data_IF_356288002182
#
_entry.id   IF_356288002182
#
_cell.length_a   1.000
_cell.length_b   1.000
_cell.length_c   1.000
_cell.angle_alpha   90.00
_cell.angle_beta   90.00
_cell.angle_gamma   90.00
#
_symmetry.space_group_name_H-M   'P 1'
#
loop_
_entity.id
_entity.type
_entity.pdbx_description
1 polymer ?
#
# COMPACT_ATOMS: atom_id res chain seq x y z
N UNK A 1 27.97 41.07 34.04
CA UNK A 1 28.05 40.89 32.72
C UNK A 1 28.12 39.47 32.53
N UNK A 2 27.13 38.65 32.63
CA UNK A 2 26.66 38.14 31.28
C UNK A 2 27.34 37.37 30.24
N UNK A 3 27.25 36.24 30.27
CA UNK A 3 26.75 35.15 30.12
C UNK A 3 27.87 33.61 29.64
N UNK A 4 27.89 32.74 30.34
CA UNK A 4 27.56 31.37 30.26
C UNK A 4 27.61 30.59 29.04
N UNK A 5 28.84 29.63 28.77
CA UNK A 5 28.92 29.14 27.66
C UNK A 5 28.60 27.63 28.02
N UNK A 6 27.31 26.94 27.83
CA UNK A 6 26.51 25.71 28.68
C UNK A 6 27.01 24.55 27.56
N UNK A 7 27.36 23.77 28.26
CA UNK A 7 27.44 22.28 27.82
C UNK A 7 26.56 21.58 26.81
N UNK A 8 26.99 21.27 25.23
CA UNK A 8 26.48 20.95 24.78
C UNK A 8 26.34 19.46 24.54
N UNK A 9 25.56 18.93 25.31
CA UNK A 9 25.49 17.51 25.73
C UNK A 9 24.07 17.50 25.00
N UNK A 10 23.63 17.22 23.97
CA UNK A 10 22.41 16.20 23.22
C UNK A 10 22.54 14.63 23.25
N UNK A 11 21.35 13.99 23.25
CA UNK A 11 21.31 12.94 24.14
C UNK A 11 21.48 11.76 22.68
N UNK A 12 22.06 10.47 23.28
CA UNK A 12 21.46 9.36 22.79
C UNK A 12 19.88 9.32 21.97
N UNK A 13 19.74 9.65 20.31
CA UNK A 13 18.90 9.18 19.89
C UNK A 13 18.83 7.42 19.70
N UNK A 14 18.52 6.96 20.73
CA UNK A 14 18.19 5.42 20.81
C UNK A 14 16.88 5.62 19.79
N UNK A 15 16.58 5.95 18.74
CA UNK A 15 15.94 4.89 18.08
C UNK A 15 15.49 3.56 18.18
N UNK A 16 14.53 3.67 19.07
CA UNK A 16 13.79 2.44 19.33
C UNK A 16 13.15 1.94 18.30
N UNK A 17 14.31 0.92 17.32
CA UNK A 17 13.70 0.20 16.57
C UNK A 17 12.56 -0.80 17.35
N UNK A 18 11.50 -0.57 16.76
CA UNK A 18 10.30 -1.10 17.64
C UNK A 18 10.38 -2.46 16.79
N UNK A 19 10.59 -3.36 17.87
CA UNK A 19 10.67 -4.75 17.56
C UNK A 19 9.86 -5.27 15.79
N UNK A 20 10.50 -4.83 14.81
CA UNK A 20 9.42 -5.92 13.87
C UNK A 20 9.10 -7.39 14.19
N UNK A 21 7.76 -7.55 14.97
CA UNK A 21 7.51 -8.79 14.85
C UNK A 21 7.65 -8.99 13.46
N UNK A 22 8.11 -10.04 13.57
CA UNK A 22 7.72 -10.76 11.86
C UNK A 22 6.51 -11.56 12.14
N UNK A 23 5.51 -11.46 11.27
CA UNK A 23 4.35 -12.09 10.96
C UNK A 23 4.94 -13.38 10.37
N UNK A 24 5.01 -14.67 10.82
CA UNK A 24 5.54 -16.16 10.16
C UNK A 24 4.10 -16.92 9.77
N UNK A 25 3.36 -16.31 10.02
CA UNK A 25 2.08 -17.01 10.18
C UNK A 25 0.37 -15.93 9.69
N UNK A 26 -0.26 -16.31 8.82
CA UNK A 26 -2.42 -15.53 8.72
C UNK A 26 -3.05 -15.95 9.67
N UNK A 27 -2.57 -17.08 10.48
CA UNK A 27 -3.65 -17.92 11.73
C UNK A 27 -2.78 -17.53 12.89
N UNK A 28 -0.89 -16.45 12.63
CA UNK A 28 -0.47 -15.70 13.77
C UNK A 28 -2.05 -14.70 14.56
N UNK A 29 -1.87 -14.81 15.82
CA UNK A 29 -2.38 -13.78 16.21
C UNK A 29 -2.45 -12.13 16.07
N UNK A 30 -3.36 -11.28 16.26
CA UNK A 30 -3.05 -9.78 16.30
C UNK A 30 -3.11 -9.48 17.47
N UNK A 31 -1.56 -9.15 18.26
CA UNK A 31 -1.58 -9.28 19.48
C UNK A 31 -2.09 -7.39 19.68
N UNK A 32 -1.65 -6.79 20.82
CA UNK A 32 -1.68 -5.73 21.24
C UNK A 32 -0.43 -4.27 20.25
N UNK A 33 0.54 -4.93 20.66
CA UNK A 33 1.49 -4.57 19.65
C UNK A 33 1.44 -4.13 18.25
N UNK A 34 0.83 -5.07 17.43
CA UNK A 34 0.47 -4.66 16.17
C UNK A 34 -0.15 -3.69 15.51
N UNK A 35 -1.25 -3.15 17.08
CA UNK A 35 -2.11 -2.35 16.50
C UNK A 35 -1.81 -1.16 16.05
N UNK A 36 -0.96 -0.71 16.80
CA UNK A 36 -0.29 1.09 16.04
C UNK A 36 0.33 0.87 14.56
N UNK A 37 0.73 -0.23 14.50
CA UNK A 37 1.29 -0.62 13.19
C UNK A 37 -0.03 -0.05 12.08
N UNK A 38 -0.69 -1.30 12.39
CA UNK A 38 -2.23 -1.37 11.51
C UNK A 38 -2.88 -0.36 11.46
N UNK A 39 -3.26 0.40 12.99
CA UNK A 39 -3.53 1.93 12.97
C UNK A 39 -3.08 2.78 11.61
N UNK A 40 -2.00 2.92 11.67
CA UNK A 40 -0.99 3.93 10.81
C UNK A 40 -1.26 3.50 9.35
N UNK A 41 -1.36 2.31 8.87
CA UNK A 41 -1.14 1.87 7.36
C UNK A 41 -2.21 1.61 6.97
N UNK A 42 -3.62 1.61 7.60
CA UNK A 42 -4.99 2.14 7.32
C UNK A 42 -5.25 3.24 7.47
N UNK A 43 -4.65 4.42 8.40
CA UNK A 43 -4.69 5.42 8.20
C UNK A 43 -6.83 5.45 7.78
N UNK A 44 -7.01 6.47 6.99
CA UNK A 44 -8.27 6.77 6.91
C UNK A 44 -9.22 5.67 6.63
N UNK A 45 -8.94 4.22 5.93
CA UNK A 45 -9.30 3.47 5.94
C UNK A 45 -9.62 2.17 7.32
N UNK A 46 -9.42 2.74 8.31
CA UNK A 46 -9.51 2.26 9.31
C UNK A 46 -11.26 2.02 9.78
N UNK A 47 -11.78 3.14 10.01
CA UNK A 47 -13.37 2.92 10.33
C UNK A 47 -13.79 1.96 9.13
N UNK A 48 -13.70 1.79 7.78
CA UNK A 48 -13.94 0.74 6.72
C UNK A 48 -13.62 -0.61 7.24
N UNK A 49 -12.70 -0.85 7.40
CA UNK A 49 -12.52 -2.28 7.93
C UNK A 49 -12.81 -2.63 9.14
N UNK A 50 -13.15 -1.70 10.16
CA UNK A 50 -13.86 -1.59 11.67
C UNK A 50 -15.08 -2.03 11.58
N UNK A 51 -15.92 -1.65 10.88
CA UNK A 51 -17.20 -1.80 10.09
C UNK A 51 -17.58 -2.98 9.60
N UNK A 52 -16.08 -4.03 8.88
CA UNK A 52 -16.18 -5.03 7.96
C UNK A 52 -16.11 -6.06 9.38
N UNK A 53 -14.89 -5.47 10.18
CA UNK A 53 -14.62 -6.68 11.57
C UNK A 53 -15.82 -6.35 12.64
N UNK A 54 -16.92 -5.60 12.20
CA UNK A 54 -18.29 -6.02 13.13
C UNK A 54 -17.70 -5.52 14.57
N UNK A 55 -17.11 -4.29 14.56
CA UNK A 55 -17.50 -3.20 15.26
C UNK A 55 -18.44 -2.29 14.92
N UNK A 56 -19.58 -2.06 15.99
CA UNK A 56 -20.39 -1.57 16.50
C UNK A 56 -20.17 0.29 15.60
N UNK A 57 -20.53 0.70 14.93
CA UNK A 57 -21.15 1.79 14.25
C UNK A 57 -21.16 2.94 15.49
N UNK A 58 -22.10 2.82 16.09
CA UNK A 58 -22.56 3.59 17.30
C UNK A 58 -21.06 3.71 18.41
N UNK A 59 -20.37 2.48 18.73
CA UNK A 59 -19.13 2.71 19.39
C UNK A 59 -17.77 3.46 18.33
N UNK A 60 -18.00 3.41 17.37
CA UNK A 60 -17.13 3.89 16.02
C UNK A 60 -17.32 5.60 16.44
N UNK A 61 -18.80 5.83 16.37
CA UNK A 61 -18.46 7.46 16.36
C UNK A 61 -18.59 7.52 17.80
N UNK A 62 -18.82 7.02 19.14
CA UNK A 62 -18.31 7.29 20.23
C UNK A 62 -16.54 7.57 20.64
N UNK A 63 -16.05 6.78 20.30
CA UNK A 63 -14.66 6.85 20.08
C UNK A 63 -14.19 7.74 19.00
N UNK A 64 -14.53 8.45 17.97
CA UNK A 64 -14.85 9.91 16.87
C UNK A 64 -14.68 10.73 18.07
N UNK A 65 -15.81 11.16 18.31
CA UNK A 65 -15.92 12.40 19.69
C UNK A 65 -15.67 12.18 20.80
N UNK A 66 -14.59 10.97 21.61
CA UNK A 66 -14.10 10.86 22.25
C UNK A 66 -12.30 11.29 22.43
N UNK A 67 -12.15 10.77 20.85
CA UNK A 67 -10.41 11.02 20.63
C UNK A 67 -10.08 11.60 19.62
N UNK A 68 -10.14 13.37 19.78
CA UNK A 68 -9.64 14.12 18.53
C UNK A 68 -8.37 13.43 17.71
N UNK A 69 -7.50 12.73 18.18
CA UNK A 69 -5.96 12.44 17.47
C UNK A 69 -6.44 11.36 16.46
N UNK A 70 -5.98 11.78 15.15
CA UNK A 70 -6.64 10.58 14.50
C UNK A 70 -5.94 9.03 14.74
N UNK A 71 -4.43 9.46 15.09
CA UNK A 71 -3.93 7.76 15.06
C UNK A 71 -4.76 7.25 16.41
N UNK A 72 -4.72 7.88 17.41
CA UNK A 72 -4.93 7.22 18.64
C UNK A 72 -6.40 6.74 18.62
N UNK A 73 -7.30 7.65 17.71
CA UNK A 73 -8.57 7.17 17.23
C UNK A 73 -8.81 5.65 16.82
N UNK A 74 -7.69 5.81 15.36
CA UNK A 74 -7.43 4.41 14.73
C UNK A 74 -6.98 3.20 15.76
N UNK A 75 -5.98 3.53 16.57
CA UNK A 75 -5.77 2.67 17.54
C UNK A 75 -6.66 2.20 19.15
N UNK A 76 -7.86 3.15 19.26
CA UNK A 76 -9.03 2.66 20.43
C UNK A 76 -9.78 1.99 18.76
N UNK A 77 -10.14 1.78 17.89
CA UNK A 77 -11.34 1.27 17.03
C UNK A 77 -10.84 0.24 16.92
N UNK A 78 -9.31 -0.11 16.58
CA UNK A 78 -8.93 -1.40 16.39
C UNK A 78 -8.77 -2.57 17.48
N UNK A 79 -8.57 -1.60 18.39
CA UNK A 79 -8.87 -2.32 19.99
C UNK A 79 -10.09 -3.21 20.59
N UNK A 80 -11.12 -1.91 19.59
CA UNK A 80 -12.57 -2.52 20.48
C UNK A 80 -12.62 -3.57 19.46
N UNK A 81 -12.11 -3.17 18.19
CA UNK A 81 -12.65 -4.96 17.72
C UNK A 81 -11.65 -6.13 18.57
N UNK A 82 -11.07 -5.79 18.50
CA UNK A 82 -9.96 -6.96 19.01
C UNK A 82 -10.33 -7.30 20.10
N UNK A 83 -11.07 -6.50 21.53
CA UNK A 83 -11.16 -7.22 22.34
C UNK A 83 -12.88 -7.39 22.29
N UNK A 84 -13.16 -7.05 21.54
CA UNK A 84 -14.30 -7.45 21.38
C UNK A 84 -14.51 -9.32 21.20
N UNK A 85 -13.38 -9.88 20.00
CA UNK A 85 -13.72 -10.76 19.70
C UNK A 85 -12.68 -11.93 20.91
N UNK A 86 -12.16 -11.22 21.89
CA UNK A 86 -11.17 -12.03 22.60
C UNK A 86 -12.48 -12.13 23.85
N UNK A 87 -13.46 -11.35 24.49
CA UNK A 87 -14.33 -11.52 24.79
C UNK A 87 -15.56 -12.20 24.67
N UNK A 88 -15.29 -12.92 23.28
CA UNK A 88 -16.06 -14.04 22.93
C UNK A 88 -15.07 -15.25 22.62
N UNK A 89 -14.15 -15.25 23.10
CA UNK A 89 -13.15 -16.26 23.13
C UNK A 89 -12.63 -16.58 21.89
N UNK A 90 -13.29 -16.19 20.86
CA UNK A 90 -12.11 -16.02 19.60
C UNK A 90 -10.88 -15.07 19.67
N UNK A 91 -9.90 -15.91 18.61
CA UNK A 91 -8.66 -14.99 18.10
C UNK A 91 -9.07 -14.08 17.44
N UNK A 92 -8.28 -13.18 17.67
CA UNK A 92 -8.38 -12.11 16.43
C UNK A 92 -7.11 -12.35 15.62
N UNK A 93 -7.87 -13.02 14.40
CA UNK A 93 -6.26 -13.65 13.46
C UNK A 93 -5.76 -12.38 12.06
N UNK A 94 -4.53 -12.67 11.67
CA UNK A 94 -4.80 -11.90 10.58
C UNK A 94 -4.98 -12.41 9.15
N UNK A 95 -5.74 -13.49 9.08
CA UNK A 95 -6.49 -14.12 7.89
C UNK A 95 -7.74 -12.92 7.98
N UNK A 96 -8.38 -12.87 9.21
CA UNK A 96 -9.80 -12.20 9.16
C UNK A 96 -9.67 -10.13 8.59
N UNK A 97 -8.63 -9.63 9.53
CA UNK A 97 -8.23 -8.74 8.70
C UNK A 97 -7.66 -8.46 7.54
N UNK A 98 -6.62 -9.22 6.77
CA UNK A 98 -6.07 -9.24 5.66
C UNK A 98 -7.80 -9.71 4.59
N UNK A 99 -8.58 -10.33 4.83
CA UNK A 99 -9.75 -10.47 3.95
C UNK A 99 -10.87 -8.95 4.08
N UNK A 100 -10.81 -8.56 5.35
CA UNK A 100 -11.06 -7.22 5.03
C UNK A 100 -10.70 -6.28 4.04
N UNK A 101 -9.20 -6.27 3.85
CA UNK A 101 -7.81 -5.56 3.27
C UNK A 101 -8.45 -5.65 2.04
N UNK A 102 -8.70 -6.88 1.70
CA UNK A 102 -8.96 -7.79 -0.15
C UNK A 102 -10.26 -6.62 0.02
N UNK A 103 -11.60 -6.98 0.73
CA UNK A 103 -12.66 -6.20 0.32
C UNK A 103 -12.52 -4.87 -0.74
N UNK A 104 -13.61 -4.74 -1.61
CA UNK A 104 -13.96 -3.80 -2.68
C UNK A 104 -13.82 -2.70 -2.24
N UNK A 105 -14.41 -2.22 -1.25
CA UNK A 105 -14.76 -0.94 -0.22
C UNK A 105 -13.55 -0.69 0.86
N UNK A 106 -12.34 -1.16 0.64
CA UNK A 106 -11.23 -0.95 1.17
C UNK A 106 -10.11 -1.03 0.10
N UNK A 107 -9.78 -2.31 -0.19
CA UNK A 107 -9.08 -2.06 -1.45
C UNK A 107 -7.64 -2.15 -0.91
N UNK A 108 -7.23 -1.90 0.17
CA UNK A 108 -5.80 -1.90 1.05
C UNK A 108 -4.88 -3.01 0.60
N UNK A 109 -4.60 -3.58 -0.26
CA UNK A 109 -3.71 -4.62 -0.47
C UNK A 109 -2.26 -4.27 -0.48
N UNK A 110 -1.89 -3.15 -0.70
CA UNK A 110 -0.49 -2.64 -0.10
C UNK A 110 -0.44 -2.51 1.12
N UNK A 111 -1.15 -2.51 2.40
CA UNK A 111 -0.77 -2.90 3.64
C UNK A 111 -0.60 -4.62 4.40
N UNK A 112 -1.06 -5.69 3.28
CA UNK A 112 -1.11 -7.03 3.19
C UNK A 112 0.14 -7.35 2.89
N UNK A 113 0.58 -6.54 1.52
CA UNK A 113 1.68 -6.55 0.93
C UNK A 113 3.15 -5.96 2.03
N UNK A 114 2.99 -4.90 2.44
CA UNK A 114 3.55 -4.21 4.00
C UNK A 114 3.77 -5.56 5.20
N UNK A 115 2.62 -6.31 5.49
CA UNK A 115 2.41 -7.26 6.76
C UNK A 115 3.48 -8.39 6.45
N UNK A 116 3.53 -9.00 4.78
CA UNK A 116 4.28 -10.19 4.31
C UNK A 116 5.50 -9.34 4.02
N UNK A 117 6.16 -8.56 4.47
CA UNK A 117 6.98 -7.58 3.21
C UNK A 117 7.41 -8.14 1.82
N UNK A 118 6.59 -8.35 1.58
CA UNK A 118 6.43 -8.95 -0.34
C UNK A 118 6.59 -7.31 -0.78
N UNK A 119 7.48 -7.59 -2.45
CA UNK A 119 8.04 -6.65 -3.16
C UNK A 119 6.69 -5.47 -3.67
N UNK A 120 7.03 -4.28 -3.68
CA UNK A 120 6.13 -3.57 -4.03
C UNK A 120 6.47 -3.22 -5.74
N UNK A 121 5.61 -3.19 -6.79
CA UNK A 121 5.96 -3.10 -7.80
C UNK A 121 6.26 -1.16 -8.07
N UNK A 122 7.51 -0.92 -8.45
CA UNK A 122 8.27 0.28 -8.55
C UNK A 122 7.65 1.04 -8.84
N UNK A 123 7.95 2.43 -8.52
CA UNK A 123 7.39 3.45 -8.47
C UNK A 123 8.02 4.02 -10.17
N UNK A 124 9.19 3.71 -10.25
CA UNK A 124 9.49 4.05 -11.37
C UNK A 124 9.23 3.71 -12.67
N UNK A 125 8.33 2.27 -12.68
CA UNK A 125 7.39 2.07 -13.55
C UNK A 125 6.37 3.18 -14.00
N UNK A 126 5.41 2.97 -12.71
CA UNK A 126 4.11 4.14 -12.86
C UNK A 126 4.65 5.43 -12.92
N UNK A 127 6.00 6.43 -13.11
CA UNK A 127 6.59 6.99 -13.61
C UNK A 127 6.64 7.44 -14.69
N UNK A 128 7.06 6.51 -15.24
CA UNK A 128 7.26 6.39 -16.50
C UNK A 128 6.54 6.08 -17.24
N UNK A 129 5.00 5.00 -16.98
CA UNK A 129 4.00 4.57 -17.90
C UNK A 129 3.09 6.28 -17.74
N UNK A 130 2.83 7.11 -16.82
CA UNK A 130 1.60 7.54 -16.69
C UNK A 130 1.75 9.15 -17.92
N UNK A 131 2.72 9.61 -18.25
CA UNK A 131 2.57 10.40 -19.51
C UNK A 131 2.44 9.91 -20.23
N UNK A 132 2.92 8.16 -20.78
CA UNK A 132 2.93 8.06 -21.97
C UNK A 132 1.36 7.49 -22.41
N UNK A 133 0.31 6.79 -21.54
CA UNK A 133 -1.16 6.61 -21.51
C UNK A 133 -1.89 7.76 -21.25
N UNK A 134 -1.03 9.33 -20.97
CA UNK A 134 -2.11 10.30 -20.43
C UNK A 134 -3.44 10.21 -21.32
N UNK A 135 -3.12 10.18 -22.62
CA UNK A 135 -4.08 10.30 -24.00
C UNK A 135 -5.17 9.40 -23.51
N UNK A 136 -4.89 8.11 -23.39
CA UNK A 136 -5.89 6.89 -23.41
C UNK A 136 -6.28 6.32 -22.02
N UNK A 137 -5.76 6.83 -20.79
CA UNK A 137 -5.85 6.50 -19.31
C UNK A 137 -6.86 5.66 -19.18
N UNK A 138 -8.37 6.49 -19.01
CA UNK A 138 -9.51 5.95 -19.01
C UNK A 138 -9.72 4.80 -19.24
N UNK A 139 -9.32 4.23 -20.69
CA UNK A 139 -9.72 2.96 -21.48
C UNK A 139 -8.39 2.25 -20.56
N UNK A 140 -7.31 2.27 -20.34
CA UNK A 140 -5.86 1.56 -19.70
C UNK A 140 -6.45 1.25 -18.49
N UNK A 141 -7.37 2.06 -17.50
CA UNK A 141 -7.52 1.91 -16.23
C UNK A 141 -8.70 1.07 -16.46
N UNK A 142 -9.57 1.25 -16.97
CA UNK A 142 -10.58 0.23 -17.13
C UNK A 142 -10.23 -1.22 -17.52
N UNK A 143 -8.99 -1.82 -18.26
CA UNK A 143 -8.66 -2.75 -18.64
C UNK A 143 -8.06 -3.41 -17.43
N UNK A 144 -7.15 -2.32 -17.00
CA UNK A 144 -6.39 -2.89 -15.22
C UNK A 144 -7.67 -2.96 -14.17
N UNK A 145 -8.79 -2.59 -14.85
CA UNK A 145 -10.09 -3.22 -13.59
C UNK A 145 -10.97 -2.44 -13.07
N UNK A 146 -9.85 -1.31 -12.76
CA UNK A 146 -9.69 -0.22 -11.76
C UNK A 146 -11.69 0.56 -12.00
N UNK A 147 -12.33 0.50 -10.93
CA UNK A 147 -13.67 0.62 -10.79
C UNK A 147 -13.79 2.46 -11.48
N UNK A 148 -14.73 2.79 -12.36
CA UNK A 148 -15.48 4.00 -12.71
C UNK A 148 -15.67 5.14 -11.89
N UNK A 149 -15.97 5.13 -10.85
CA UNK A 149 -16.02 6.37 -9.80
C UNK A 149 -14.71 6.06 -9.34
N UNK A 150 -13.75 5.71 -9.13
CA UNK A 150 -12.49 5.87 -8.84
C UNK A 150 -11.31 6.70 -10.14
N UNK A 151 -11.73 6.38 -11.64
CA UNK A 151 -11.28 7.08 -12.38
C UNK A 151 -12.12 8.26 -12.74
N UNK A 152 -13.42 8.64 -12.37
CA UNK A 152 -13.76 9.90 -12.60
C UNK A 152 -13.56 10.78 -11.37
N UNK A 153 -13.08 10.24 -9.92
CA UNK A 153 -12.85 11.35 -8.70
C UNK A 153 -11.13 11.35 -9.59
N UNK A 154 -10.55 10.77 -10.15
CA UNK A 154 -9.15 11.47 -10.66
C UNK A 154 -9.11 12.40 -11.49
N UNK A 155 -9.81 12.62 -12.12
CA UNK A 155 -10.73 13.66 -13.12
C UNK A 155 -11.23 15.27 -12.20
N UNK A 156 -11.47 14.49 -11.16
CA UNK A 156 -12.32 16.04 -10.93
C UNK A 156 -10.92 16.60 -10.16
N UNK A 157 -9.82 16.21 -9.74
CA UNK A 157 -8.79 17.05 -9.28
C UNK A 157 -8.21 17.75 -10.18
N UNK A 158 -8.25 19.13 -10.24
CA UNK A 158 -8.17 20.10 -11.26
C UNK A 158 -6.59 20.18 -11.74
N UNK A 159 -5.91 19.22 -10.79
CA UNK A 159 -4.29 19.41 -11.41
C UNK A 159 -3.69 18.53 -12.36
N UNK A 160 -4.00 18.24 -13.85
CA UNK A 160 -3.78 18.12 -14.98
C UNK A 160 -3.88 16.83 -15.23
N UNK A 161 -3.79 16.09 -16.25
CA UNK A 161 -4.37 14.57 -16.97
C UNK A 161 -2.84 13.49 -16.33
N UNK A 162 -2.32 14.19 -16.31
CA UNK A 162 -0.82 13.25 -15.91
C UNK A 162 -1.12 12.78 -14.39
N UNK A 163 -1.53 13.90 -14.12
CA UNK A 163 -1.90 13.27 -12.13
C UNK A 163 -2.75 12.43 -12.19
N UNK A 164 -3.76 12.63 -12.78
CA UNK A 164 -5.47 12.41 -12.54
C UNK A 164 -4.59 10.24 -13.08
N UNK A 165 -3.32 10.27 -14.07
CA UNK A 165 -3.27 9.14 -14.42
C UNK A 165 -2.13 8.47 -13.48
N UNK A 166 -1.64 9.23 -12.90
CA UNK A 166 -0.56 8.77 -11.57
C UNK A 166 -1.45 8.09 -10.55
N UNK A 167 -2.29 9.08 -10.19
CA UNK A 167 -2.97 9.05 -8.84
C UNK A 167 -4.11 7.60 -9.19
N UNK A 168 -4.44 7.06 -10.67
CA UNK A 168 -5.04 5.76 -10.94
C UNK A 168 -4.65 4.52 -10.71
N UNK A 169 -3.14 5.07 -11.44
CA UNK A 169 -2.12 4.05 -11.39
C UNK A 169 -1.75 3.51 -9.90
N UNK A 170 -1.40 4.09 -8.78
CA UNK A 170 -1.14 4.21 -7.86
C UNK A 170 -2.37 3.51 -7.07
N UNK A 171 -3.80 3.83 -7.76
CA UNK A 171 -4.81 3.15 -6.92
C UNK A 171 -4.90 1.83 -7.33
N UNK A 172 -4.94 1.18 -8.84
CA UNK A 172 -4.51 -0.03 -8.83
C UNK A 172 -3.92 -0.94 -8.31
N UNK A 173 -2.51 -0.28 -8.45
CA UNK A 173 -1.41 -0.97 -7.84
C UNK A 173 -1.95 -1.38 -5.89
N UNK A 174 -2.52 -0.15 -5.22
CA UNK A 174 -3.10 -0.39 -3.62
C UNK A 174 -3.93 -1.61 -3.69
N UNK A 175 -5.06 -1.88 -4.62
CA UNK A 175 -6.20 -2.37 -4.93
C UNK A 175 -5.70 -4.05 -4.79
N UNK A 176 -4.88 -4.08 -6.07
CA UNK A 176 -4.07 -5.78 -6.92
C UNK A 176 -3.61 -5.97 -5.89
N UNK A 177 -3.60 -7.43 -5.62
CA UNK A 177 -2.52 -8.14 -4.74
C UNK A 177 -1.43 -8.66 -5.02
N UNK A 178 -0.95 -8.68 -5.68
CA UNK A 178 0.16 -8.84 -6.68
C UNK A 178 0.55 -7.86 -7.75
N UNK A 179 0.71 -6.83 -8.19
CA UNK A 179 0.60 -5.73 -9.09
C UNK A 179 2.12 -5.83 -9.92
N UNK A 180 1.88 -6.29 -10.87
CA UNK A 180 3.58 -6.88 -11.97
C UNK A 180 3.21 -5.78 -13.00
N UNK A 181 4.94 -5.69 -13.70
CA UNK A 181 5.29 -5.19 -14.48
C UNK A 181 4.29 -5.89 -16.01
N UNK A 182 4.26 -7.39 -15.90
CA UNK A 182 3.44 -7.84 -17.11
C UNK A 182 2.13 -7.37 -17.14
N UNK A 183 1.23 -7.30 -16.13
CA UNK A 183 -0.48 -6.65 -15.75
C UNK A 183 0.06 -5.33 -16.77
N UNK A 184 0.74 -4.45 -16.15
CA UNK A 184 0.44 -2.90 -17.54
C UNK A 184 0.73 -3.68 -18.56
N UNK A 185 2.24 -4.88 -19.30
CA UNK A 185 2.27 -4.38 -20.42
C UNK A 185 0.73 -5.38 -21.35
N UNK A 186 0.56 -6.66 -20.49
CA UNK A 186 -0.79 -7.21 -21.06
C UNK A 186 -2.26 -6.17 -20.98
N UNK A 187 -2.12 -5.01 -20.09
CA UNK A 187 -3.12 -4.06 -20.98
C UNK A 187 -3.04 -3.01 -21.67
N UNK A 188 -1.55 -2.69 -22.37
CA UNK A 188 -0.90 -2.26 -23.16
C UNK A 188 -1.16 -2.63 -24.94
N UNK A 189 -1.18 -3.67 -24.43
CA UNK A 189 -1.52 -4.93 -25.59
C UNK A 189 -2.59 -5.14 -25.90
N UNK A 190 -3.73 -5.33 -25.07
CA UNK A 190 -5.35 -4.92 -24.93
C UNK A 190 -5.76 -4.43 -26.43
N UNK A 191 -6.73 -5.30 -27.11
CA UNK A 191 -7.53 -4.55 -28.45
C UNK A 191 -7.80 -2.61 -28.49
N UNK A 192 -8.29 -2.33 -27.08
CA UNK A 192 -8.83 -1.20 -27.14
C UNK A 192 -7.87 -0.20 -26.62
N UNK A 193 -6.92 -0.66 -26.32
CA UNK A 193 -5.66 0.11 -26.34
C UNK A 193 -5.08 0.39 -27.26
N UNK A 194 -4.26 -0.74 -27.92
CA UNK A 194 -3.53 -1.17 -29.19
C UNK A 194 -2.37 -0.12 -29.27
N UNK A 195 -1.63 -0.50 -28.08
CA UNK A 195 -0.06 0.07 -27.73
C UNK A 195 1.14 -0.84 -27.67
N UNK A 196 1.01 -1.97 -28.67
CA UNK A 196 2.57 -2.99 -28.49
C UNK A 196 3.94 -2.30 -28.64
N UNK A 197 3.96 -1.16 -29.17
CA UNK A 197 4.70 0.15 -29.29
C UNK A 197 5.20 -0.11 -28.13
N UNK A 198 4.80 0.88 -26.70
CA UNK A 198 4.93 0.69 -25.64
C UNK A 198 4.66 -0.45 -24.50
N UNK A 199 4.38 -1.37 -25.02
CA UNK A 199 4.73 -3.14 -24.45
C UNK A 199 5.73 -3.14 -24.83
N UNK A 200 6.38 -3.08 -25.85
CA UNK A 200 7.76 -3.54 -26.54
C UNK A 200 8.86 -2.62 -25.84
N UNK A 201 8.72 -1.07 -25.87
CA UNK A 201 9.40 -0.22 -24.95
C UNK A 201 9.91 -0.82 -23.28
N UNK A 202 8.50 -1.18 -22.66
CA UNK A 202 8.60 -1.34 -21.31
C UNK A 202 8.85 -2.81 -20.92
N UNK A 203 8.76 -3.62 -21.67
CA UNK A 203 9.43 -5.22 -21.76
C UNK A 203 10.81 -4.72 -21.75
N UNK A 204 11.64 -4.35 -22.60
CA UNK A 204 12.87 -3.98 -22.57
C UNK A 204 13.27 -2.86 -21.68
N UNK A 205 12.78 -1.98 -20.91
CA UNK A 205 13.13 -1.52 -19.78
C UNK A 205 12.92 -2.19 -18.23
N UNK A 206 11.88 -3.19 -18.31
CA UNK A 206 12.07 -3.39 -17.10
C UNK A 206 11.50 -4.51 -16.96
N UNK A 207 11.82 -5.83 -17.65
CA UNK A 207 11.79 -7.05 -17.99
C UNK A 207 13.26 -7.27 -17.90
N UNK A 208 13.77 -7.08 -19.03
CA UNK A 208 15.38 -7.52 -19.52
C UNK A 208 16.28 -7.30 -18.93
N UNK A 209 15.82 -7.30 -17.26
CA UNK A 209 17.49 -7.08 -16.23
C UNK A 209 17.49 -8.39 -16.19
N UNK A 210 16.93 -9.48 -16.27
CA UNK A 210 17.75 -10.64 -15.90
C UNK A 210 19.42 -10.93 -16.43
N UNK A 211 19.15 -10.44 -17.83
CA UNK A 211 20.52 -11.03 -18.59
C UNK A 211 21.68 -10.49 -18.51
N UNK A 212 21.65 -8.96 -18.20
CA UNK A 212 22.58 -8.35 -17.66
C UNK A 212 23.42 -8.57 -16.30
N UNK A 213 23.04 -9.38 -14.96
CA UNK A 213 23.98 -9.95 -14.17
C UNK A 213 24.03 -10.81 -14.43
N UNK A 214 23.79 -11.73 -15.00
CA UNK A 214 24.06 -12.88 -15.46
C UNK A 214 25.85 -12.92 -16.47
N UNK A 215 25.22 -12.15 -17.31
CA UNK A 215 26.33 -12.04 -18.16
C UNK A 215 27.77 -10.95 -17.69
N UNK A 216 27.21 -10.21 -16.31
CA UNK A 216 28.29 -9.38 -15.66
C UNK A 216 29.48 -10.01 -14.90
N UNK A 217 28.39 -11.22 -14.09
CA UNK A 217 29.12 -12.46 -13.37
C UNK A 217 29.57 -13.16 -14.04
N UNK A 218 29.27 -13.92 -15.10
CA UNK A 218 30.81 -14.72 -16.05
C UNK A 218 31.43 -13.84 -16.79
N UNK A 219 31.63 -13.08 -16.73
CA UNK A 219 33.27 -12.34 -17.43
C UNK A 219 33.76 -11.77 -16.62
N UNK A 220 33.23 -12.04 -15.31
CA UNK A 220 34.54 -11.64 -13.40
C UNK A 220 34.96 -12.84 -13.60
N UNK A 221 34.32 -14.31 -14.20
CA UNK A 221 35.18 -15.34 -13.91
C UNK A 221 35.83 -16.11 -15.02
N UNK A 222 35.89 -14.93 -15.72
CA UNK A 222 36.65 -15.10 -17.13
C UNK A 222 38.10 -14.25 -17.33
N UNK A 223 38.55 -13.14 -15.97
CA UNK A 223 39.70 -12.51 -16.15
C UNK A 223 40.45 -13.08 -15.23
N UNK A 224 41.46 -14.42 -15.25
CA UNK A 224 41.84 -14.79 -14.61
C UNK A 224 42.90 -15.58 -15.74
#
# INVERSE_FOLDING_TARGET
MVEDSSNFRRPNETSSEASSSEITDFDDEVCERHVPWLARHLSKDVEKVAMLLEVDSVEIEAIKEGEPQPERRNIKILNSWRNAEMKLGKKPTWEKICLCLEDETVGRCDVIRALLKEDELDDRVLVWLAPRIAASFRNYARVLGVPECEIDMSNQNFEGVGRSCMDVLQRWRRRTRYPKVEDLIQALEHDIINRPDLAEEMKEKFCNHEVKDEVLSQLDNLSI
#
